data_IF_441385740101
#
_entry.id   IF_441385740101
#
_cell.length_a   1.000
_cell.length_b   1.000
_cell.length_c   1.000
_cell.angle_alpha   90.00
_cell.angle_beta   90.00
_cell.angle_gamma   90.00
#
_symmetry.space_group_name_H-M   'P 1'
#
loop_
_entity.id
_entity.type
_entity.pdbx_description
1 polymer ?
#
# COMPACT_ATOMS: atom_id res chain seq x y z
N UNK A 1 -39.12 -40.60 -70.17
CA UNK A 1 -39.73 -39.93 -68.97
C UNK A 1 -38.36 -39.76 -68.51
N UNK A 2 -37.72 -38.04 -68.77
CA UNK A 2 -36.83 -38.10 -68.26
C UNK A 2 -37.11 -37.19 -66.77
N UNK A 3 -36.06 -37.11 -65.77
CA UNK A 3 -35.77 -36.45 -64.61
C UNK A 3 -35.40 -35.05 -64.19
N UNK A 4 -35.87 -33.78 -64.42
CA UNK A 4 -34.87 -33.13 -64.03
C UNK A 4 -34.22 -32.91 -62.62
N UNK A 5 -33.05 -33.02 -62.66
CA UNK A 5 -32.54 -32.52 -61.28
C UNK A 5 -32.23 -30.90 -61.34
N UNK A 6 -33.21 -30.11 -60.19
CA UNK A 6 -33.20 -28.77 -59.75
C UNK A 6 -31.46 -28.91 -58.85
N UNK A 7 -30.51 -27.95 -59.04
CA UNK A 7 -29.08 -27.83 -58.61
C UNK A 7 -29.61 -26.60 -58.25
N UNK A 8 -29.52 -26.44 -56.67
CA UNK A 8 -29.50 -25.19 -55.59
C UNK A 8 -28.29 -24.70 -55.62
N UNK A 9 -28.04 -23.58 -55.85
CA UNK A 9 -26.53 -22.95 -55.42
C UNK A 9 -27.50 -22.16 -54.24
N UNK A 10 -26.43 -22.56 -52.90
CA UNK A 10 -26.12 -22.05 -51.76
C UNK A 10 -25.13 -20.98 -51.93
N UNK A 11 -25.24 -19.68 -51.66
CA UNK A 11 -24.40 -18.43 -52.10
C UNK A 11 -24.15 -18.35 -50.63
N UNK A 12 -22.89 -18.89 -50.06
CA UNK A 12 -22.31 -18.26 -48.99
C UNK A 12 -21.83 -17.11 -48.71
N UNK A 13 -22.68 -15.81 -47.91
CA UNK A 13 -22.27 -14.49 -47.63
C UNK A 13 -21.28 -15.10 -45.99
N UNK A 14 -20.06 -14.78 -46.54
CA UNK A 14 -19.18 -14.17 -45.58
C UNK A 14 -19.11 -12.89 -44.92
N UNK A 15 -19.75 -13.05 -43.63
CA UNK A 15 -19.64 -11.64 -42.92
C UNK A 15 -18.15 -11.74 -42.36
N UNK A 16 -17.44 -10.67 -42.85
CA UNK A 16 -16.16 -10.36 -42.65
C UNK A 16 -16.77 -9.14 -41.39
N UNK A 17 -15.82 -9.97 -40.11
CA UNK A 17 -16.96 -9.52 -38.61
C UNK A 17 -15.16 -8.46 -38.47
N UNK A 18 -15.50 -7.31 -38.83
CA UNK A 18 -14.34 -5.89 -38.55
C UNK A 18 -14.37 -6.45 -37.37
N UNK A 19 -13.08 -6.42 -36.67
CA UNK A 19 -12.63 -5.83 -35.32
C UNK A 19 -13.22 -5.00 -34.54
N UNK A 20 -13.92 -4.88 -33.47
CA UNK A 20 -14.64 -4.11 -32.91
C UNK A 20 -13.43 -3.85 -31.43
N UNK A 21 -12.79 -2.55 -32.29
CA UNK A 21 -11.51 -1.74 -31.82
C UNK A 21 -12.17 -1.16 -30.08
N UNK A 22 -12.58 -2.06 -29.24
CA UNK A 22 -12.82 -1.45 -27.92
C UNK A 22 -11.55 -0.35 -27.60
N UNK A 23 -11.64 0.86 -28.41
CA UNK A 23 -10.57 1.41 -27.46
C UNK A 23 -10.46 1.68 -25.99
N UNK A 24 -9.94 1.20 -24.93
CA UNK A 24 -9.75 1.40 -23.37
C UNK A 24 -9.84 2.86 -23.33
N UNK A 25 -10.96 3.30 -22.67
CA UNK A 25 -10.78 5.16 -22.19
C UNK A 25 -9.87 5.03 -21.64
N UNK A 26 -9.12 5.99 -21.70
CA UNK A 26 -7.53 6.33 -20.94
C UNK A 26 -8.27 6.53 -19.67
N UNK A 27 -7.82 5.86 -18.26
CA UNK A 27 -8.49 6.53 -17.30
C UNK A 27 -8.10 8.17 -16.92
N UNK A 28 -9.25 7.91 -16.15
CA UNK A 28 -8.95 9.33 -15.91
C UNK A 28 -8.52 10.15 -14.31
N UNK A 29 -7.28 10.82 -14.97
CA UNK A 29 -6.89 11.17 -14.19
C UNK A 29 -7.02 12.59 -12.91
N UNK A 30 -7.37 12.12 -11.68
CA UNK A 30 -7.60 13.53 -11.05
C UNK A 30 -6.00 14.32 -10.02
N UNK A 31 -5.77 15.49 -9.76
CA UNK A 31 -4.91 16.21 -9.41
C UNK A 31 -5.83 15.81 -7.82
N UNK A 32 -4.64 15.32 -6.56
CA UNK A 32 -5.20 15.81 -5.18
C UNK A 32 -4.73 16.79 -4.70
N UNK A 33 -3.00 16.84 -5.05
CA UNK A 33 -2.06 18.08 -4.49
C UNK A 33 -1.15 18.11 -5.27
N UNK A 34 -0.61 19.50 -5.41
CA UNK A 34 0.47 19.60 -5.85
C UNK A 34 1.63 20.94 -4.92
N UNK A 35 2.85 20.65 -4.78
CA UNK A 35 4.31 21.30 -4.90
C UNK A 35 3.54 22.96 -5.01
N UNK A 36 3.58 23.89 -4.06
CA UNK A 36 3.05 24.92 -4.59
C UNK A 36 1.20 25.83 -4.42
N UNK A 37 1.04 24.54 -4.09
CA UNK A 37 -0.88 24.80 -3.85
C UNK A 37 -0.87 25.34 -2.70
N UNK A 38 -1.72 26.40 -2.50
CA UNK A 38 -1.95 26.96 -0.89
C UNK A 38 -2.34 25.52 -0.23
N UNK A 39 -1.59 25.67 1.27
CA UNK A 39 -2.35 25.11 1.95
C UNK A 39 -2.99 25.48 3.27
N UNK A 40 -3.76 24.90 3.84
CA UNK A 40 -4.63 25.14 4.99
C UNK A 40 -4.22 25.82 5.72
N UNK A 41 -4.33 26.75 6.79
CA UNK A 41 -3.67 27.63 7.64
C UNK A 41 -2.85 28.35 7.20
N UNK A 42 -2.72 28.28 5.34
CA UNK A 42 -1.39 29.29 5.13
C UNK A 42 -0.52 28.54 4.47
N UNK A 43 0.76 29.23 4.27
CA UNK A 43 1.43 29.00 3.36
C UNK A 43 1.47 28.23 1.78
N UNK A 44 1.94 27.34 1.93
CA UNK A 44 1.87 26.24 0.51
C UNK A 44 2.43 25.18 0.97
N UNK A 45 2.09 23.83 0.04
CA UNK A 45 2.41 22.23 -0.06
C UNK A 45 3.95 22.79 -0.68
N UNK A 46 5.14 21.95 0.16
CA UNK A 46 6.23 22.03 -0.41
C UNK A 46 6.69 20.73 -1.26
N UNK A 47 6.82 19.64 -0.49
CA UNK A 47 6.81 17.91 -0.58
C UNK A 47 5.94 17.39 -0.08
N UNK A 48 5.83 16.10 -0.52
CA UNK A 48 5.27 14.73 0.10
C UNK A 48 5.71 13.85 0.52
N UNK A 49 7.06 13.79 0.50
CA UNK A 49 7.83 12.65 1.02
C UNK A 49 9.10 14.13 1.91
N UNK A 50 9.90 13.45 2.86
CA UNK A 50 11.05 13.65 3.72
C UNK A 50 12.12 12.91 2.95
N UNK A 51 13.40 13.21 2.31
CA UNK A 51 14.20 12.51 2.07
C UNK A 51 14.24 11.37 0.81
N UNK A 52 14.88 9.64 0.63
CA UNK A 52 14.33 9.20 0.34
C UNK A 52 13.53 7.90 0.79
N UNK A 53 12.45 9.01 1.90
CA UNK A 53 11.13 7.77 2.09
C UNK A 53 9.74 7.72 1.03
N UNK A 54 9.29 6.55 1.00
CA UNK A 54 8.41 6.77 0.19
C UNK A 54 7.35 7.29 0.44
N UNK A 55 6.48 8.06 -0.72
CA UNK A 55 5.03 8.66 -0.38
C UNK A 55 4.10 7.78 -0.72
N UNK A 56 3.55 7.59 0.61
CA UNK A 56 2.13 6.51 0.49
C UNK A 56 1.13 7.59 1.03
N UNK A 57 -0.24 7.87 0.20
CA UNK A 57 -1.26 8.32 0.07
C UNK A 57 -2.18 7.68 -0.26
N UNK A 58 -2.76 6.82 1.03
CA UNK A 58 -3.99 5.65 0.79
C UNK A 58 -5.52 6.39 0.48
N UNK A 59 -6.08 5.84 -0.75
CA UNK A 59 -7.49 6.26 -1.13
C UNK A 59 -8.68 5.58 -0.70
N UNK A 60 -9.96 6.13 0.34
CA UNK A 60 -10.73 5.29 0.34
C UNK A 60 -12.03 5.35 -1.03
N UNK A 61 -13.06 4.37 -0.86
CA UNK A 61 -13.90 4.78 -2.00
C UNK A 61 -14.96 5.71 -2.48
N UNK A 62 -15.13 6.73 -1.38
CA UNK A 62 -14.97 8.05 -1.73
C UNK A 62 -14.35 8.94 -2.12
N UNK A 63 -13.38 8.64 -2.58
CA UNK A 63 -12.12 9.27 -3.35
C UNK A 63 -11.09 10.67 -2.14
N UNK A 64 -11.51 10.23 -1.11
CA UNK A 64 -10.84 10.95 -0.02
C UNK A 64 -9.01 10.11 0.32
N UNK A 65 -8.27 10.95 0.23
CA UNK A 65 -6.98 10.41 0.01
C UNK A 65 -6.09 11.58 0.98
N UNK A 66 -5.61 10.75 2.13
CA UNK A 66 -4.97 11.15 3.56
C UNK A 66 -3.24 11.17 3.10
N UNK A 67 -3.01 11.76 3.13
CA UNK A 67 -0.94 11.92 2.97
C UNK A 67 -0.32 13.43 3.90
N UNK A 68 0.82 13.07 4.12
CA UNK A 68 1.78 14.05 4.55
C UNK A 68 2.39 15.11 3.60
N UNK A 69 2.18 16.29 4.29
CA UNK A 69 3.24 17.05 3.37
C UNK A 69 4.24 18.16 4.16
N UNK A 70 5.21 18.54 3.72
CA UNK A 70 6.18 19.84 4.33
C UNK A 70 5.08 20.82 3.65
N UNK A 71 5.61 22.15 4.07
CA UNK A 71 4.63 23.36 4.37
C UNK A 71 5.97 24.27 4.18
N UNK A 72 5.43 25.17 3.25
CA UNK A 72 6.49 26.44 2.81
C UNK A 72 6.04 27.68 3.40
N UNK A 73 6.38 28.60 4.20
CA UNK A 73 5.97 29.97 4.37
C UNK A 73 4.44 29.78 5.35
N UNK A 74 4.56 28.53 6.06
CA UNK A 74 3.11 28.14 6.74
C UNK A 74 3.47 28.43 8.21
N UNK A 75 2.67 28.57 9.19
CA UNK A 75 3.09 27.97 11.12
C UNK A 75 3.43 27.22 11.03
N UNK A 76 3.20 25.67 10.35
CA UNK A 76 3.65 24.51 10.84
C UNK A 76 5.01 24.03 9.48
N UNK A 77 5.74 23.10 9.69
CA UNK A 77 6.68 22.87 8.70
C UNK A 77 5.95 21.88 8.09
N UNK A 78 5.29 21.06 8.45
CA UNK A 78 4.82 19.41 8.03
C UNK A 78 3.23 19.60 8.87
N UNK A 79 2.72 18.26 8.37
CA UNK A 79 1.86 17.52 9.31
C UNK A 79 0.96 16.86 7.90
N UNK A 80 -0.47 15.87 8.46
CA UNK A 80 -0.69 15.42 7.81
C UNK A 80 -1.74 15.64 7.54
N UNK A 81 -2.57 15.56 6.22
CA UNK A 81 -3.94 16.32 5.35
C UNK A 81 -4.71 14.97 4.99
N UNK A 82 -6.37 15.57 4.82
CA UNK A 82 -7.19 14.39 4.06
C UNK A 82 -8.00 15.48 3.44
N UNK A 83 -7.53 15.02 2.09
CA UNK A 83 -8.27 15.70 0.64
C UNK A 83 -9.41 15.03 0.54
N UNK A 84 -10.83 15.36 0.15
CA UNK A 84 -12.07 15.57 -0.10
C UNK A 84 -12.98 16.28 -1.10
N UNK A 85 -12.46 15.68 -2.17
CA UNK A 85 -12.59 16.58 -4.09
C UNK A 85 -11.61 17.91 -3.95
N UNK A 86 -11.61 18.95 -4.14
CA UNK A 86 -10.71 19.86 -3.87
C UNK A 86 -11.27 20.72 -2.54
N UNK A 87 -11.51 19.89 -1.29
CA UNK A 87 -11.08 20.85 -0.29
C UNK A 87 -10.20 19.63 -0.08
N UNK A 88 -9.02 20.24 1.14
CA UNK A 88 -8.12 19.61 2.43
C UNK A 88 -7.65 19.92 3.31
N UNK A 89 -8.52 19.27 4.25
CA UNK A 89 -8.38 19.96 6.00
C UNK A 89 -6.99 18.79 6.74
N UNK A 90 -6.92 19.83 7.39
CA UNK A 90 -5.57 19.33 8.53
C UNK A 90 -6.01 18.70 9.21
N UNK A 91 -5.12 17.14 9.17
CA UNK A 91 -5.26 16.32 10.58
C UNK A 91 -4.76 16.47 11.60
N UNK A 92 -3.93 16.84 11.43
CA UNK A 92 -2.84 17.18 12.19
C UNK A 92 -1.31 17.87 12.22
N UNK A 93 -1.19 18.82 12.28
CA UNK A 93 0.53 19.91 12.06
C UNK A 93 1.17 19.94 13.07
N UNK A 94 2.38 20.09 12.87
CA UNK A 94 3.46 20.64 13.69
C UNK A 94 2.74 21.82 14.81
N UNK A 95 3.17 21.73 15.83
CA UNK A 95 2.73 23.14 16.93
C UNK A 95 1.28 22.57 17.23
N UNK A 96 0.36 21.57 16.90
CA UNK A 96 -0.75 21.27 17.00
C UNK A 96 -0.73 20.53 18.29
N UNK A 97 -1.87 20.49 19.56
CA UNK A 97 -1.65 19.91 20.78
C UNK A 97 -2.37 18.62 20.58
N UNK A 98 -1.17 17.66 20.69
CA UNK A 98 -1.59 16.00 21.54
C UNK A 98 -2.18 15.63 22.32
N UNK A 99 -3.18 14.87 22.31
CA UNK A 99 -4.42 14.54 23.63
C UNK A 99 -3.85 13.95 24.40
N UNK A 100 -2.34 13.53 24.45
CA UNK A 100 -1.72 13.09 25.69
C UNK A 100 -0.84 14.50 26.31
N UNK A 101 -1.57 15.46 25.77
CA UNK A 101 -0.69 16.51 26.55
C UNK A 101 1.10 16.93 25.62
N UNK A 102 1.41 18.15 25.99
CA UNK A 102 2.33 18.77 24.78
C UNK A 102 2.13 19.08 22.75
N UNK A 103 2.64 19.04 22.51
CA UNK A 103 2.37 19.51 20.79
C UNK A 103 2.97 18.44 20.26
N UNK A 104 2.69 18.22 19.21
CA UNK A 104 2.86 17.58 18.18
C UNK A 104 4.61 18.28 17.30
N UNK A 105 5.56 17.58 17.13
CA UNK A 105 6.96 18.24 16.62
C UNK A 105 7.33 17.47 15.64
N UNK A 106 7.22 16.71 15.09
CA UNK A 106 7.60 16.54 14.13
C UNK A 106 6.61 14.87 13.45
N UNK A 107 6.22 14.48 11.91
CA UNK A 107 5.87 13.40 11.53
C UNK A 107 6.77 12.58 10.51
N UNK A 108 7.98 13.45 10.44
CA UNK A 108 8.80 12.78 9.31
C UNK A 108 9.06 11.45 9.31
N UNK A 109 9.29 11.08 10.37
CA UNK A 109 9.96 10.16 11.25
C UNK A 109 8.91 8.44 10.36
N UNK A 110 7.58 8.12 9.86
CA UNK A 110 7.55 7.65 9.64
C UNK A 110 5.93 8.22 8.86
N UNK A 111 6.08 8.83 7.71
CA UNK A 111 4.96 9.88 7.41
C UNK A 111 4.37 9.51 6.25
N UNK A 112 3.77 7.92 6.34
CA UNK A 112 2.64 7.22 6.09
C UNK A 112 1.79 6.89 7.06
N UNK A 113 0.83 7.26 6.64
CA UNK A 113 -0.97 7.86 7.01
C UNK A 113 -1.27 6.32 6.75
N UNK A 114 -2.65 5.59 7.25
CA UNK A 114 -3.70 5.06 7.04
C UNK A 114 -4.76 5.47 7.11
N UNK A 115 -5.67 5.33 5.96
CA UNK A 115 -6.96 5.77 5.89
C UNK A 115 -8.19 4.57 6.44
N UNK A 116 -9.06 5.04 6.59
CA UNK A 116 -10.44 4.26 6.08
C UNK A 116 -11.55 4.52 5.89
N UNK A 117 -12.69 4.05 5.32
CA UNK A 117 -13.86 3.54 4.23
C UNK A 117 -14.20 5.06 5.25
N UNK A 118 -14.45 5.39 6.74
CA UNK A 118 -15.06 6.07 7.01
C UNK A 118 -14.47 8.14 7.42
N UNK A 119 -13.19 7.87 6.78
CA UNK A 119 -12.23 8.73 6.57
C UNK A 119 -11.43 9.31 7.69
N UNK A 120 -11.62 8.21 9.03
CA UNK A 120 -10.52 8.38 9.82
C UNK A 120 -9.09 8.40 9.58
N UNK A 121 -8.25 9.15 10.15
CA UNK A 121 -6.87 8.74 9.63
C UNK A 121 -6.07 8.53 11.20
N UNK A 122 -5.44 7.15 11.25
CA UNK A 122 -4.20 6.81 11.32
C UNK A 122 -2.80 7.10 11.41
N UNK A 123 -1.85 7.78 12.31
CA UNK A 123 -0.33 8.13 11.97
C UNK A 123 0.55 7.94 13.32
N UNK A 124 1.69 7.89 12.89
CA UNK A 124 2.77 8.28 13.92
C UNK A 124 3.07 9.62 14.02
N UNK A 125 3.61 10.19 15.44
CA UNK A 125 3.89 11.46 15.02
C UNK A 125 4.87 11.95 16.69
N UNK A 126 5.95 12.97 16.56
CA UNK A 126 6.90 13.36 17.67
C UNK A 126 6.07 14.19 18.98
N UNK A 127 5.98 13.66 19.72
CA UNK A 127 5.83 14.68 20.47
C UNK A 127 6.34 15.73 21.64
N UNK A 128 6.82 17.23 21.92
CA UNK A 128 7.39 17.29 22.92
C UNK A 128 6.26 18.14 23.49
N UNK A 129 7.45 18.95 25.13
CA UNK A 129 6.94 19.46 25.96
C UNK A 129 5.86 18.46 26.49
N UNK A 130 4.91 17.37 26.62
CA UNK A 130 4.84 16.35 26.96
C UNK A 130 5.01 15.37 27.62
N UNK A 131 4.60 14.20 28.44
CA UNK A 131 5.10 13.13 28.86
C UNK A 131 5.70 11.93 27.95
N UNK A 132 5.10 12.20 27.04
CA UNK A 132 5.65 11.34 25.68
C UNK A 132 6.29 12.14 25.13
N UNK A 133 6.81 11.22 24.08
CA UNK A 133 8.26 11.53 23.04
C UNK A 133 7.28 11.55 21.49
N UNK A 134 6.58 10.34 21.37
CA UNK A 134 6.33 9.57 20.13
C UNK A 134 4.72 8.99 20.53
N UNK A 135 4.01 9.01 19.49
CA UNK A 135 3.09 7.87 19.58
C UNK A 135 2.23 7.49 18.10
N UNK A 136 1.81 6.58 18.12
CA UNK A 136 0.61 6.07 17.32
C UNK A 136 -0.50 7.29 17.65
N UNK A 137 -1.67 7.60 16.57
CA UNK A 137 -2.47 8.80 17.23
C UNK A 137 -3.62 8.25 15.80
N UNK A 138 -5.29 8.53 16.24
CA UNK A 138 -5.83 8.08 15.45
C UNK A 138 -6.88 9.25 15.47
N UNK A 139 -7.48 9.42 14.36
CA UNK A 139 -8.87 10.10 14.47
C UNK A 139 -10.38 9.39 14.39
N UNK A 140 -11.19 9.57 15.35
CA UNK A 140 -12.81 9.18 14.84
C UNK A 140 -13.37 10.67 15.01
N UNK A 141 -14.15 10.90 13.33
CA UNK A 141 -14.44 11.86 13.04
C UNK A 141 -13.02 13.18 13.29
N UNK A 142 -13.59 13.83 13.87
CA UNK A 142 -12.89 14.71 14.04
C UNK A 142 -12.20 15.13 15.25
N UNK A 143 -12.29 14.16 16.26
CA UNK A 143 -11.83 13.86 17.77
C UNK A 143 -10.44 13.00 16.94
N UNK A 144 -9.29 13.55 17.75
CA UNK A 144 -8.10 12.63 17.97
C UNK A 144 -7.61 12.01 19.25
N UNK A 145 -7.35 11.00 19.17
CA UNK A 145 -7.16 9.86 20.21
C UNK A 145 -5.58 9.02 20.13
N UNK A 146 -4.77 9.01 21.16
CA UNK A 146 -3.58 8.64 21.24
C UNK A 146 -4.20 6.89 21.44
N UNK A 147 -3.54 6.02 20.57
CA UNK A 147 -3.48 4.78 20.29
C UNK A 147 -2.45 3.91 20.93
N UNK A 148 -1.38 4.01 21.06
CA UNK A 148 -0.02 4.03 22.07
C UNK A 148 1.22 5.23 22.02
N UNK A 149 1.76 5.18 23.41
CA UNK A 149 2.97 6.23 23.52
C UNK A 149 4.23 5.58 23.62
N UNK A 150 5.16 5.93 22.93
CA UNK A 150 6.14 5.76 23.59
C UNK A 150 6.52 6.10 25.29
N UNK A 151 7.25 4.61 25.57
CA UNK A 151 7.03 4.92 27.57
C UNK A 151 6.17 4.06 27.95
N UNK A 152 5.06 3.80 27.44
CA UNK A 152 3.81 3.25 28.35
C UNK A 152 4.29 1.45 28.24
N UNK A 153 3.94 1.29 29.04
CA UNK A 153 3.72 -0.46 29.36
C UNK A 153 3.32 -1.22 27.56
N UNK A 154 3.96 -2.26 27.48
CA UNK A 154 3.49 -2.72 26.26
C UNK A 154 2.77 -4.30 26.87
N UNK A 155 1.22 -4.43 26.61
CA UNK A 155 0.63 -5.34 27.47
C UNK A 155 1.86 -6.94 26.93
N UNK A 156 1.38 -7.67 27.68
CA UNK A 156 1.74 -9.36 27.25
C UNK A 156 3.08 -9.31 27.30
N UNK A 157 4.30 -8.07 27.29
CA UNK A 157 5.36 -8.16 27.37
C UNK A 157 6.01 -8.17 28.76
N UNK A 158 6.32 -8.85 29.92
CA UNK A 158 6.42 -8.55 31.35
C UNK A 158 7.67 -7.64 31.32
N UNK A 159 7.45 -6.48 32.39
CA UNK A 159 8.32 -5.38 32.31
C UNK A 159 8.54 -4.61 30.91
N UNK A 160 7.91 -4.63 29.72
CA UNK A 160 8.08 -4.09 28.43
C UNK A 160 7.84 -2.66 28.45
N UNK A 161 8.10 -2.03 27.70
CA UNK A 161 7.67 -0.49 27.92
C UNK A 161 7.62 -0.59 25.71
N UNK A 162 6.96 0.82 25.21
CA UNK A 162 7.34 1.07 23.88
C UNK A 162 8.66 1.82 23.72
N UNK A 163 9.52 1.28 22.93
CA UNK A 163 10.28 2.50 22.59
C UNK A 163 10.54 2.90 21.12
N UNK A 164 10.08 2.32 20.26
CA UNK A 164 9.53 2.90 18.92
C UNK A 164 8.30 2.69 18.79
N UNK A 165 7.56 2.91 17.64
CA UNK A 165 6.33 2.29 17.18
C UNK A 165 6.66 2.97 15.69
N UNK A 166 6.01 1.85 14.55
CA UNK A 166 6.47 2.26 13.28
C UNK A 166 4.36 2.77 12.69
N UNK A 167 4.59 2.56 11.24
CA UNK A 167 3.11 3.17 10.87
C UNK A 167 2.28 2.08 11.16
N UNK A 168 0.98 3.16 11.37
CA UNK A 168 -0.54 2.16 11.54
C UNK A 168 -0.52 1.39 10.47
N UNK A 169 -1.94 0.41 10.32
CA UNK A 169 -2.76 0.20 9.62
C UNK A 169 -4.04 0.05 10.64
N UNK A 170 -4.72 0.70 9.87
CA UNK A 170 -6.21 1.09 10.41
C UNK A 170 -7.51 0.72 9.64
N UNK A 171 -8.75 0.22 10.14
CA UNK A 171 -9.45 -0.69 9.75
C UNK A 171 -10.81 0.37 9.88
N UNK A 172 -12.03 -0.11 9.18
CA UNK A 172 -13.19 0.53 9.49
C UNK A 172 -14.28 0.85 10.55
N UNK A 173 -13.44 -0.40 11.54
CA UNK A 173 -14.30 -0.17 12.90
C UNK A 173 -13.47 0.80 13.95
N UNK A 174 -12.23 1.57 13.24
CA UNK A 174 -11.35 2.63 14.05
C UNK A 174 -9.97 1.28 15.03
N UNK A 175 -9.88 0.09 14.67
CA UNK A 175 -8.95 -0.55 15.33
C UNK A 175 -7.78 -0.45 14.13
N UNK A 176 -6.45 -0.40 15.31
CA UNK A 176 -5.09 0.27 14.66
C UNK A 176 -4.84 -0.71 15.10
N UNK A 177 -3.27 -1.62 13.68
CA UNK A 177 -2.88 -2.78 13.91
C UNK A 177 -1.12 -1.71 13.76
N UNK A 178 0.20 -1.83 14.13
CA UNK A 178 1.28 -1.47 14.41
C UNK A 178 2.03 -2.53 14.70
N UNK A 179 3.43 -2.17 14.25
CA UNK A 179 5.13 -2.83 14.69
C UNK A 179 5.45 -2.01 16.21
N UNK A 180 6.13 -2.46 16.51
CA UNK A 180 6.54 -2.21 17.79
C UNK A 180 7.75 -2.36 18.19
N UNK A 181 9.10 -1.60 18.94
CA UNK A 181 9.77 -2.07 19.27
C UNK A 181 9.71 -1.98 21.22
N UNK A 182 9.96 -2.83 21.47
CA UNK A 182 9.23 -3.11 23.31
C UNK A 182 10.98 -3.50 24.01
N UNK A 183 11.16 -2.21 24.85
CA UNK A 183 12.38 -2.46 25.81
C UNK A 183 12.13 -3.19 26.90
N UNK A 184 12.81 -4.44 27.13
CA UNK A 184 12.77 -4.94 28.26
C UNK A 184 14.00 -5.00 29.28
N UNK A 185 14.37 -4.30 29.99
CA UNK A 185 15.40 -4.12 31.05
C UNK A 185 16.11 -3.62 29.59
N UNK A 186 17.42 -4.68 29.47
CA UNK A 186 18.82 -4.25 28.07
C UNK A 186 18.23 -5.00 27.03
N UNK A 187 17.38 -5.35 26.75
CA UNK A 187 16.76 -6.14 25.62
C UNK A 187 15.80 -5.42 24.47
N UNK A 188 15.70 -6.01 23.36
CA UNK A 188 14.85 -4.61 22.79
C UNK A 188 13.86 -6.02 21.78
N UNK A 189 12.53 -5.97 22.26
CA UNK A 189 12.09 -6.59 21.76
C UNK A 189 11.05 -6.49 20.42
N UNK A 190 10.87 -6.81 19.09
CA UNK A 190 9.79 -6.23 18.15
C UNK A 190 8.40 -7.11 18.20
N UNK A 191 7.51 -6.56 18.50
CA UNK A 191 6.37 -7.17 18.68
C UNK A 191 5.13 -6.29 17.37
N UNK A 192 3.98 -6.66 17.13
CA UNK A 192 2.61 -6.19 16.39
C UNK A 192 1.74 -6.24 17.56
N UNK A 193 1.15 -5.28 17.75
CA UNK A 193 0.02 -4.99 18.68
C UNK A 193 -1.13 -4.57 17.59
N UNK A 194 -2.54 -5.14 18.15
CA UNK A 194 -3.91 -4.76 17.76
C UNK A 194 -4.59 -4.03 18.77
N UNK A 195 -4.88 -2.22 18.66
CA UNK A 195 -5.96 -1.69 19.21
C UNK A 195 -7.30 -1.73 18.74
N UNK A 196 -7.82 -1.95 19.83
CA UNK A 196 -9.34 -2.27 19.56
C UNK A 196 -10.22 -2.26 20.32
N UNK A 197 -11.14 -1.11 20.11
CA UNK A 197 -11.98 -0.43 21.38
C UNK A 197 -10.91 0.43 22.16
N UNK A 198 -10.64 0.00 23.59
CA UNK A 198 -10.25 0.23 24.71
C UNK A 198 -8.87 -0.41 24.83
N UNK A 199 -8.86 -1.10 24.04
CA UNK A 199 -7.98 -2.92 24.10
C UNK A 199 -6.68 -2.63 23.24
N UNK A 200 -5.97 -2.62 23.61
CA UNK A 200 -4.44 -3.05 23.47
C UNK A 200 -3.77 -4.67 24.04
N UNK A 201 -3.71 -5.05 23.05
CA UNK A 201 -3.11 -6.71 23.03
C UNK A 201 -2.15 -6.85 22.01
N UNK A 202 -1.09 -7.85 22.54
CA UNK A 202 -0.21 -8.31 21.48
C UNK A 202 -0.65 -9.40 20.76
N UNK A 203 -0.51 -8.97 19.56
CA UNK A 203 -0.43 -10.27 18.49
C UNK A 203 0.27 -11.25 18.23
N UNK A 204 1.63 -10.79 18.11
CA UNK A 204 2.90 -11.88 17.92
C UNK A 204 4.35 -10.76 18.83
N UNK A 205 4.96 -11.73 19.13
CA UNK A 205 6.23 -10.82 19.10
C UNK A 205 7.73 -11.63 18.85
N UNK A 206 8.60 -11.08 18.74
CA UNK A 206 10.00 -12.29 18.57
C UNK A 206 10.01 -12.64 19.88
N UNK A 207 10.49 -14.30 19.33
CA UNK A 207 10.66 -15.11 20.52
C UNK A 207 9.40 -16.48 21.01
N UNK A 208 8.17 -15.39 20.51
CA UNK A 208 6.92 -16.47 20.24
C UNK A 208 6.77 -17.52 19.18
N UNK A 209 6.36 -18.82 19.75
CA UNK A 209 6.52 -19.54 18.30
C UNK A 209 5.98 -20.03 17.57
N UNK A 210 6.87 -19.88 16.07
CA UNK A 210 6.36 -19.91 14.60
C UNK A 210 5.23 -21.12 14.29
N UNK A 211 4.26 -21.11 13.66
CA UNK A 211 3.36 -21.97 13.09
C UNK A 211 4.01 -23.08 12.67
N UNK A 212 4.86 -23.16 11.57
CA UNK A 212 5.58 -24.15 11.01
C UNK A 212 6.86 -24.34 11.80
N UNK A 213 6.83 -24.18 13.20
CA UNK A 213 8.27 -24.30 14.12
C UNK A 213 9.38 -23.54 14.06
N UNK A 214 10.01 -23.48 14.84
CA UNK A 214 11.11 -22.09 15.39
C UNK A 214 10.60 -21.35 16.16
N UNK A 215 10.90 -20.20 16.20
CA UNK A 215 10.41 -18.67 16.85
C UNK A 215 10.39 -17.63 15.61
N UNK A 216 9.48 -16.81 15.96
CA UNK A 216 9.80 -15.79 15.20
C UNK A 216 10.68 -14.53 15.38
N UNK A 217 11.76 -13.89 14.75
CA UNK A 217 12.65 -13.48 14.71
C UNK A 217 12.48 -11.59 14.56
N UNK A 218 12.09 -11.89 13.59
CA UNK A 218 11.74 -10.40 13.01
C UNK A 218 9.98 -9.89 12.02
N UNK A 219 9.45 -8.73 12.04
CA UNK A 219 8.75 -8.62 11.26
C UNK A 219 8.13 -7.51 10.63
N UNK A 220 7.60 -7.81 9.19
CA UNK A 220 7.18 -6.48 8.24
C UNK A 220 5.90 -5.84 8.90
N UNK A 221 5.78 -4.50 8.47
CA UNK A 221 4.96 -3.98 8.58
C UNK A 221 3.21 -4.99 8.71
N UNK A 222 2.76 -4.34 9.46
CA UNK A 222 1.16 -5.56 9.47
C UNK A 222 0.24 -4.43 8.84
N UNK A 223 -0.92 -5.53 7.57
CA UNK A 223 -1.71 -4.99 6.95
C UNK A 223 -2.72 -5.35 8.06
N UNK A 224 -3.88 -4.70 8.11
CA UNK A 224 -4.95 -5.14 9.10
C UNK A 224 -6.47 -5.00 7.66
N UNK A 225 -7.23 -5.99 7.99
CA UNK A 225 -8.72 -5.70 7.63
C UNK A 225 -9.62 -5.79 8.47
N UNK A 226 -10.88 -5.23 7.70
CA UNK A 226 -12.40 -5.02 8.57
C UNK A 226 -12.69 -6.59 10.25
N UNK A 227 -12.05 -7.33 8.86
CA UNK A 227 -12.56 -8.74 10.07
C UNK A 227 -11.70 -8.77 11.45
N UNK A 228 -10.66 -7.99 11.42
CA UNK A 228 -9.56 -7.90 12.91
C UNK A 228 -8.47 -9.09 12.06
N UNK A 229 -8.76 -9.52 11.08
CA UNK A 229 -6.99 -10.37 10.63
C UNK A 229 -5.93 -9.43 10.23
N UNK A 230 -5.26 -9.71 10.76
CA UNK A 230 -3.57 -9.20 10.28
C UNK A 230 -2.72 -10.19 9.02
N UNK A 231 -2.02 -9.64 8.01
CA UNK A 231 -0.62 -10.01 7.48
C UNK A 231 0.18 -9.61 7.52
N UNK A 232 1.46 -10.11 7.30
CA UNK A 232 2.62 -9.67 8.18
C UNK A 232 3.43 -10.64 7.43
N UNK A 233 4.80 -10.11 6.41
CA UNK A 233 6.08 -11.08 6.52
C UNK A 233 6.91 -10.97 7.93
N UNK A 234 7.45 -12.50 7.84
CA UNK A 234 8.15 -12.55 9.25
C UNK A 234 9.63 -13.37 9.00
N UNK A 235 10.55 -13.39 9.15
CA UNK A 235 11.43 -13.77 9.36
C UNK A 235 11.13 -14.89 10.35
N UNK A 236 12.19 -15.93 10.40
CA UNK A 236 11.74 -17.68 11.46
C UNK A 236 13.25 -17.86 11.65
N UNK A 237 13.38 -18.09 12.78
CA UNK A 237 14.66 -18.85 13.58
C UNK A 237 14.98 -20.34 14.30
N UNK A 238 15.71 -20.86 13.97
CA UNK A 238 15.64 -22.41 14.58
C UNK A 238 14.64 -23.05 13.75
N UNK A 239 14.92 -23.10 12.40
CA UNK A 239 14.14 -23.79 11.35
C UNK A 239 15.28 -23.85 9.88
N UNK A 240 14.99 -24.77 8.84
CA UNK A 240 15.09 -24.88 7.64
C UNK A 240 14.36 -24.03 7.05
N UNK A 241 12.57 -23.10 7.11
CA UNK A 241 12.06 -22.26 6.47
C UNK A 241 12.32 -20.60 7.21
N UNK A 242 13.09 -19.95 7.04
CA UNK A 242 13.67 -18.50 7.22
C UNK A 242 12.67 -17.32 7.24
N UNK A 243 11.50 -17.73 7.29
CA UNK A 243 10.26 -16.86 7.20
C UNK A 243 9.43 -17.25 6.10
N UNK A 244 8.33 -16.20 6.03
CA UNK A 244 7.55 -16.15 4.66
C UNK A 244 6.40 -15.11 5.59
N UNK A 245 5.36 -15.55 4.70
CA UNK A 245 3.80 -14.37 4.86
C UNK A 245 2.79 -15.41 5.88
N UNK A 246 2.38 -14.74 7.07
CA UNK A 246 1.57 -15.10 7.67
C UNK A 246 0.43 -14.24 8.09
N UNK A 247 -1.19 -15.09 8.73
CA UNK A 247 -1.90 -14.38 8.96
C UNK A 247 -2.73 -14.37 9.76
N UNK A 248 -2.90 -13.81 11.32
CA UNK A 248 -2.82 -13.88 12.90
C UNK A 248 -4.64 -13.13 12.75
N UNK A 249 -5.59 -14.14 13.36
CA UNK A 249 -7.10 -13.72 13.69
C UNK A 249 -7.44 -14.63 14.76
N UNK A 250 -7.83 -13.85 16.19
CA UNK A 250 -8.28 -14.32 17.08
C UNK A 250 -7.57 -15.21 18.09
N UNK A 251 -5.99 -14.66 18.45
CA UNK A 251 -4.88 -15.29 18.56
C UNK A 251 -4.40 -16.70 18.37
N UNK A 252 -4.72 -16.50 17.15
CA UNK A 252 -4.13 -17.70 16.18
C UNK A 252 -3.42 -17.24 14.74
N UNK A 253 -2.02 -17.86 14.67
CA UNK A 253 -1.59 -17.37 13.49
C UNK A 253 -1.36 -18.38 13.08
N UNK A 254 -1.29 -17.80 11.38
CA UNK A 254 -1.07 -19.41 10.16
C UNK A 254 0.01 -18.99 9.21
N UNK A 255 0.82 -19.45 9.10
CA UNK A 255 1.75 -19.27 7.41
C UNK A 255 0.91 -19.46 6.07
N UNK A 256 0.99 -18.60 5.92
CA UNK A 256 0.78 -18.71 4.13
C UNK A 256 1.31 -19.23 3.08
N UNK A 257 2.34 -18.74 3.12
CA UNK A 257 3.22 -19.05 2.13
C UNK A 257 5.02 -19.16 3.20
N UNK A 258 5.83 -20.25 3.12
CA UNK A 258 6.69 -19.74 3.57
C UNK A 258 8.37 -20.18 2.51
N UNK A 259 9.51 -19.29 3.01
CA UNK A 259 10.29 -19.67 2.12
C UNK A 259 11.25 -21.13 2.15
N UNK A 260 11.16 -21.25 0.66
CA UNK A 260 11.62 -22.77 0.46
C UNK A 260 10.23 -23.80 -0.24
N UNK A 261 9.20 -23.20 -0.36
CA UNK A 261 8.22 -23.73 -0.57
C UNK A 261 8.16 -23.47 -2.26
N UNK A 262 7.44 -24.45 -3.07
CA UNK A 262 7.12 -24.38 -4.37
C UNK A 262 6.60 -23.33 -5.05
N UNK A 263 6.95 -22.60 -5.75
CA UNK A 263 6.36 -21.56 -6.61
C UNK A 263 5.77 -21.88 -7.62
N UNK A 264 4.11 -21.20 -7.67
CA UNK A 264 3.19 -21.43 -9.25
C UNK A 264 4.21 -21.16 -10.51
N UNK A 265 5.07 -20.85 -10.55
CA UNK A 265 5.87 -20.67 -11.70
C UNK A 265 7.17 -21.02 -12.16
N UNK A 266 7.55 -22.40 -11.08
CA UNK A 266 8.85 -23.01 -10.90
C UNK A 266 9.61 -22.27 -9.74
N UNK A 267 10.39 -22.81 -9.65
CA UNK A 267 11.51 -22.50 -8.13
C UNK A 267 10.64 -22.38 -6.79
N UNK A 268 11.28 -21.89 -6.15
CA UNK A 268 10.61 -21.55 -4.37
C UNK A 268 11.19 -20.08 -4.53
N UNK A 269 9.92 -19.88 -3.29
CA UNK A 269 9.98 -18.65 -2.70
C UNK A 269 11.06 -18.69 -1.54
N UNK A 270 12.23 -17.50 -2.15
CA UNK A 270 13.17 -16.74 -1.37
C UNK A 270 13.05 -15.94 -0.41
N UNK A 271 12.52 -14.75 -1.22
CA UNK A 271 12.23 -13.52 0.04
C UNK A 271 11.09 -12.80 -0.19
N UNK A 272 10.55 -12.06 0.99
CA UNK A 272 8.79 -11.45 0.88
C UNK A 272 9.35 -10.28 0.82
N UNK A 273 8.26 -9.33 0.22
CA UNK A 273 8.25 -7.99 0.54
C UNK A 273 8.51 -7.76 2.16
N UNK A 274 9.02 -6.47 2.43
CA UNK A 274 8.27 -6.02 4.11
C UNK A 274 6.82 -5.74 4.22
N UNK A 275 6.78 -5.02 3.46
CA UNK A 275 4.25 -5.17 3.28
C UNK A 275 3.85 -5.83 2.72
N UNK A 276 2.74 -6.66 3.17
CA UNK A 276 1.85 -6.73 2.19
C UNK A 276 0.39 -6.20 2.49
N UNK A 277 -0.39 -6.77 1.51
CA UNK A 277 -2.09 -5.78 1.05
C UNK A 277 -2.53 -7.06 1.50
N UNK A 278 -3.39 -6.93 2.44
CA UNK A 278 -4.63 -7.86 2.81
C UNK A 278 -6.05 -7.02 2.55
N UNK A 279 -6.94 -7.69 1.92
CA UNK A 279 -8.11 -7.19 1.85
C UNK A 279 -9.28 -7.69 2.72
N UNK A 280 -10.66 -7.38 2.68
CA UNK A 280 -11.39 -7.81 3.32
C UNK A 280 -11.91 -9.19 3.23
N UNK A 281 -11.55 -9.73 2.13
CA UNK A 281 -11.82 -11.44 1.81
C UNK A 281 -10.99 -12.37 2.08
N UNK A 282 -10.01 -11.88 3.12
CA UNK A 282 -8.62 -12.46 3.13
C UNK A 282 -7.73 -12.96 2.59
N UNK A 283 -7.66 -12.47 1.20
CA UNK A 283 -6.82 -12.49 0.33
C UNK A 283 -5.47 -11.36 0.63
N UNK A 284 -4.49 -12.28 0.10
CA UNK A 284 -3.17 -11.21 0.55
C UNK A 284 -2.28 -11.06 -0.78
N UNK A 285 -1.30 -9.97 -0.89
CA UNK A 285 -0.62 -9.90 -1.70
C UNK A 285 0.54 -9.55 -1.24
N UNK A 286 1.75 -9.79 -2.20
CA UNK A 286 3.12 -9.55 -1.52
C UNK A 286 3.91 -9.42 -2.94
N UNK A 287 5.23 -9.06 -2.88
CA UNK A 287 5.85 -9.14 -4.04
C UNK A 287 7.01 -10.35 -3.43
N UNK A 288 7.91 -11.31 -4.03
CA UNK A 288 8.63 -12.38 -3.87
C UNK A 288 9.95 -12.23 -4.60
N UNK A 289 10.95 -12.61 -4.29
CA UNK A 289 12.15 -12.99 -4.83
C UNK A 289 11.94 -14.42 -5.05
N UNK A 290 12.28 -15.03 -5.86
CA UNK A 290 12.63 -16.32 -6.62
C UNK A 290 13.91 -17.10 -6.33
N UNK A 291 14.19 -18.06 -5.98
CA UNK A 291 15.47 -18.96 -6.57
C UNK A 291 14.75 -20.24 -7.24
N UNK A 292 15.97 -20.56 -8.33
CA UNK A 292 16.07 -21.98 -9.22
C UNK A 292 14.72 -21.34 -9.70
N UNK A 293 14.05 -20.28 -10.24
CA UNK A 293 12.90 -19.87 -10.92
C UNK A 293 13.37 -19.43 -12.34
N UNK A 294 12.64 -19.64 -13.40
CA UNK A 294 12.70 -18.91 -14.33
C UNK A 294 12.67 -17.16 -14.30
N UNK A 295 12.55 -16.61 -13.63
CA UNK A 295 12.39 -15.95 -13.07
C UNK A 295 12.90 -15.03 -11.65
N UNK A 296 13.80 -13.85 -11.44
CA UNK A 296 13.88 -13.31 -10.21
C UNK A 296 12.96 -12.80 -9.07
N UNK A 297 11.87 -12.46 -9.77
CA UNK A 297 10.74 -11.34 -9.16
C UNK A 297 9.32 -11.56 -9.63
N UNK A 298 8.66 -12.06 -8.85
CA UNK A 298 7.53 -11.57 -8.98
C UNK A 298 6.23 -11.42 -8.00
N UNK A 299 5.07 -10.81 -8.73
CA UNK A 299 4.17 -10.34 -7.36
C UNK A 299 3.32 -11.12 -7.31
N UNK A 300 2.18 -11.69 -6.46
CA UNK A 300 1.81 -13.02 -5.81
C UNK A 300 0.16 -12.85 -5.17
N UNK A 301 -0.83 -13.17 -5.02
CA UNK A 301 -1.73 -13.17 -4.61
C UNK A 301 -2.37 -14.98 -3.60
N UNK A 302 -1.89 -14.49 -2.53
CA UNK A 302 -2.67 -15.97 -1.61
C UNK A 302 -3.95 -16.06 -1.70
N UNK A 303 -5.25 -16.55 -2.20
CA UNK A 303 -6.37 -16.54 -1.55
C UNK A 303 -7.01 -18.06 -1.62
N UNK A 304 -7.71 -18.51 -0.74
CA UNK A 304 -8.14 -19.89 0.15
C UNK A 304 -7.13 -20.72 -0.28
N UNK A 305 -5.56 -20.31 0.31
CA UNK A 305 -4.58 -21.03 0.96
C UNK A 305 -3.81 -20.99 -0.51
N UNK A 306 -3.82 -20.61 -1.30
CA UNK A 306 -3.11 -20.90 -2.86
C UNK A 306 -2.32 -19.88 -3.16
N UNK A 307 -1.16 -19.72 -3.66
CA UNK A 307 -0.37 -18.66 -4.10
C UNK A 307 -0.79 -18.86 -5.91
N UNK A 308 -1.33 -17.57 -6.26
CA UNK A 308 -0.84 -17.78 -7.55
C UNK A 308 -0.56 -16.55 -7.94
N UNK A 309 0.19 -15.98 -9.89
CA UNK A 309 0.99 -15.73 -10.18
C UNK A 309 0.14 -14.31 -10.42
N UNK A 310 0.54 -12.87 -9.87
CA UNK A 310 -0.28 -11.45 -10.71
C UNK A 310 1.09 -11.38 -11.46
N UNK A 311 2.03 -10.81 -11.54
CA UNK A 311 2.67 -10.57 -12.80
C UNK A 311 4.84 -10.80 -11.97
N UNK A 312 4.83 -11.25 -13.38
CA UNK A 312 6.60 -11.61 -13.23
C UNK A 312 7.70 -10.88 -14.13
N UNK A 313 8.70 -10.45 -13.89
CA UNK A 313 9.71 -9.77 -14.71
C UNK A 313 9.60 -10.76 -15.69
N UNK A 314 9.86 -9.86 -16.85
CA UNK A 314 9.83 -10.53 -18.43
C UNK A 314 8.13 -10.72 -18.92
N UNK A 315 7.30 -10.44 -18.07
CA UNK A 315 5.91 -10.74 -18.49
C UNK A 315 5.44 -9.12 -19.77
N UNK A 316 4.74 -9.49 -20.54
CA UNK A 316 4.73 -8.22 -21.42
C UNK A 316 4.11 -7.38 -20.80
N UNK A 317 4.25 -5.90 -20.39
CA UNK A 317 3.75 -4.59 -20.51
C UNK A 317 2.87 -3.95 -21.31
N UNK A 318 1.80 -3.69 -20.61
CA UNK A 318 0.48 -2.58 -21.57
C UNK A 318 1.02 -1.72 -21.90
N UNK A 319 1.13 -1.37 -23.57
CA UNK A 319 2.16 -0.49 -23.90
C UNK A 319 2.75 -1.10 -24.80
N UNK A 320 3.76 -1.92 -24.16
CA UNK A 320 4.84 -2.53 -25.17
C UNK A 320 5.94 -2.63 -24.17
N UNK A 321 6.84 -3.55 -24.18
CA UNK A 321 8.23 -3.53 -23.56
C UNK A 321 7.83 -4.85 -22.30
N UNK A 322 8.72 -5.40 -21.91
CA UNK A 322 8.66 -6.30 -20.43
C UNK A 322 9.00 -5.35 -19.32
N UNK A 323 8.40 -5.96 -17.96
CA UNK A 323 8.07 -5.60 -16.70
C UNK A 323 9.85 -5.80 -16.33
N UNK A 324 10.61 -5.21 -16.35
CA UNK A 324 12.59 -5.21 -15.56
C UNK A 324 12.30 -4.85 -14.17
N UNK A 325 11.74 -4.21 -13.55
CA UNK A 325 11.48 -3.91 -11.93
C UNK A 325 10.12 -3.66 -10.96
N UNK A 326 9.79 -4.06 -9.96
CA UNK A 326 8.51 -3.97 -9.57
C UNK A 326 8.96 -2.63 -8.16
N UNK A 327 8.10 -1.88 -7.82
CA UNK A 327 8.01 -1.41 -6.80
C UNK A 327 7.90 -2.39 -5.16
N UNK A 328 8.15 -1.13 -4.11
CA UNK A 328 8.50 -2.00 -2.87
C UNK A 328 7.52 -3.15 -2.41
N UNK A 329 5.96 -2.81 -2.85
CA UNK A 329 4.82 -3.52 -2.19
C UNK A 329 3.46 -3.18 -2.96
N UNK A 330 3.21 -4.53 -3.42
CA UNK A 330 1.47 -4.02 -3.87
C UNK A 330 0.79 -3.76 -3.11
N UNK A 331 -0.51 -3.24 -3.64
CA UNK A 331 -1.61 -3.20 -3.09
C UNK A 331 -2.69 -3.79 -3.69
N UNK A 332 -3.91 -3.66 -2.84
CA UNK A 332 -5.17 -5.12 -2.58
C UNK A 332 -6.40 -4.36 -2.53
N UNK A 333 -7.54 -4.66 -3.56
CA UNK A 333 -8.79 -3.90 -3.47
C UNK A 333 -9.32 -5.19 -3.21
N UNK A 334 -10.73 -4.83 -2.90
CA UNK A 334 -11.95 -5.35 -2.38
C UNK A 334 -12.14 -6.71 -3.79
N UNK A 335 -12.14 -6.60 -4.77
CA UNK A 335 -12.27 -7.34 -5.66
C UNK A 335 -11.22 -8.45 -6.24
N UNK A 336 -10.13 -8.42 -5.81
CA UNK A 336 -8.62 -9.15 -5.67
C UNK A 336 -8.15 -7.96 -6.74
N UNK A 337 -8.53 -6.75 -7.16
CA UNK A 337 -7.49 -6.42 -8.06
C UNK A 337 -6.25 -6.02 -7.42
N UNK A 338 -4.90 -5.92 -8.28
CA UNK A 338 -3.69 -5.13 -7.21
C UNK A 338 -3.25 -4.52 -7.94
N UNK A 339 -3.12 -3.45 -7.41
CA UNK A 339 -1.78 -1.83 -8.09
C UNK A 339 -0.88 -1.89 -7.27
N UNK A 340 0.42 -1.76 -8.02
CA UNK A 340 1.36 -1.85 -8.54
C UNK A 340 2.16 -0.91 -9.32
N UNK A 341 3.82 -0.54 -8.99
CA UNK A 341 4.81 0.30 -10.02
C UNK A 341 5.43 -0.76 -10.48
N UNK A 342 6.10 -0.31 -11.43
CA UNK A 342 7.07 -1.17 -12.59
C UNK A 342 7.94 -0.21 -13.27
N UNK A 343 8.81 -0.86 -13.34
CA UNK A 343 9.77 -0.22 -14.88
C UNK A 343 9.52 -0.90 -16.25
N UNK A 344 9.67 -0.51 -17.28
CA UNK A 344 9.67 -1.48 -18.13
C UNK A 344 10.82 -1.06 -19.49
N UNK A 345 11.01 -2.20 -19.82
CA UNK A 345 12.00 -2.21 -20.91
C UNK A 345 11.52 -2.69 -22.64
N UNK A 346 12.23 -2.24 -23.08
CA UNK A 346 12.23 -2.96 -24.89
C UNK A 346 11.01 -2.13 -25.02
N UNK A 347 10.21 -1.07 -24.78
CA UNK A 347 9.09 -0.16 -25.06
C UNK A 347 8.43 0.30 -24.35
N UNK A 348 7.14 1.16 -24.76
CA UNK A 348 6.60 1.63 -24.10
C UNK A 348 7.23 3.03 -23.09
N UNK A 349 6.61 3.74 -21.83
CA UNK A 349 6.92 4.38 -21.30
C UNK A 349 8.02 3.52 -20.35
N UNK A 350 9.15 4.07 -19.67
CA UNK A 350 10.05 3.28 -19.09
C UNK A 350 9.91 3.03 -17.43
N UNK A 351 8.57 3.80 -17.15
CA UNK A 351 8.23 3.12 -15.92
C UNK A 351 6.61 3.48 -15.50
N UNK A 352 5.73 2.98 -15.17
CA UNK A 352 4.03 3.35 -14.81
C UNK A 352 3.72 2.87 -13.51
N UNK A 353 2.56 3.02 -13.07
CA UNK A 353 1.46 2.61 -12.12
C UNK A 353 0.46 1.56 -13.06
N UNK A 354 0.86 0.20 -12.29
CA UNK A 354 -0.70 -0.87 -13.37
C UNK A 354 -1.44 -1.04 -12.24
N UNK A 355 -2.21 -1.98 -12.85
CA UNK A 355 -3.27 -2.43 -12.15
C UNK A 355 -3.86 -3.67 -12.62
N UNK A 356 -3.85 -4.97 -12.38
CA UNK A 356 -3.87 -6.33 -12.20
C UNK A 356 -5.01 -6.88 -11.88
N UNK A 357 -5.77 -7.39 -12.73
CA UNK A 357 -7.29 -8.23 -12.69
C UNK A 357 -7.03 -9.81 -12.64
N UNK A 358 -7.86 -10.53 -12.47
CA UNK A 358 -7.59 -11.99 -12.85
C UNK A 358 -7.76 -12.52 -14.49
N UNK A 359 -7.76 -11.26 -15.18
CA UNK A 359 -7.52 -11.77 -17.13
C UNK A 359 -6.86 -10.48 -17.38
N UNK A 360 -6.56 -9.28 -16.91
CA UNK A 360 -5.89 -8.69 -17.88
C UNK A 360 -4.91 -7.65 -16.44
N UNK A 361 -4.05 -6.98 -17.21
CA UNK A 361 -3.35 -5.68 -16.57
C UNK A 361 -3.54 -4.69 -17.89
N UNK A 362 -3.70 -3.77 -16.52
CA UNK A 362 -4.21 -2.22 -17.25
C UNK A 362 -2.70 -1.20 -16.98
N UNK A 363 -2.24 -0.66 -17.78
CA UNK A 363 -1.71 0.80 -17.25
C UNK A 363 -2.75 2.19 -17.16
N UNK A 364 -2.39 2.42 -16.22
CA UNK A 364 -3.04 3.58 -15.66
C UNK A 364 -2.29 5.33 -15.97
N UNK A 365 -0.91 5.34 -15.74
CA UNK A 365 -0.14 6.49 -16.31
C UNK A 365 0.91 5.51 -16.38
N UNK A 366 2.01 6.49 -17.14
CA UNK A 366 3.58 6.02 -17.43
C UNK A 366 4.05 7.42 -17.54
N UNK A 367 5.62 7.44 -17.50
CA UNK A 367 6.31 8.55 -17.57
C UNK A 367 6.01 9.01 -19.08
N UNK A 368 5.86 10.44 -18.95
CA UNK A 368 5.47 11.07 -20.17
C UNK A 368 4.32 10.90 -20.76
N UNK A 369 3.25 10.82 -20.03
CA UNK A 369 1.81 10.93 -19.87
C UNK A 369 1.51 12.28 -19.54
N UNK A 370 -0.05 12.53 -20.54
CA UNK A 370 -0.37 13.90 -19.45
C UNK A 370 -0.81 14.05 -17.91
N UNK A 371 -0.56 14.60 -17.35
CA UNK A 371 -1.16 14.94 -16.08
C UNK A 371 -2.41 16.12 -15.92
N UNK A 372 -3.21 15.78 -15.24
CA UNK A 372 -4.51 17.02 -15.20
C UNK A 372 -4.03 18.30 -14.55
N UNK A 373 -2.73 17.96 -13.46
CA UNK A 373 -2.19 19.32 -13.49
C UNK A 373 -1.64 20.71 -14.21
N UNK A 374 -1.72 20.01 -15.36
CA UNK A 374 -1.22 20.24 -16.40
C UNK A 374 1.04 19.94 -16.66
N UNK A 375 1.36 20.03 -17.72
CA UNK A 375 2.72 18.95 -17.93
C UNK A 375 2.36 17.88 -18.25
N UNK A 376 4.13 16.94 -18.07
CA UNK A 376 4.21 15.31 -18.06
C UNK A 376 4.88 15.01 -16.50
N UNK A 377 4.04 13.68 -16.43
CA UNK A 377 4.58 13.05 -15.70
C UNK A 377 6.31 12.59 -15.74
N UNK A 378 6.94 13.18 -15.11
CA UNK A 378 8.52 13.28 -15.61
C UNK A 378 9.50 11.74 -14.66
N UNK A 379 8.77 11.73 -13.63
CA UNK A 379 8.97 10.52 -12.41
C UNK A 379 8.31 10.30 -11.46
N UNK A 380 8.24 9.25 -10.92
CA UNK A 380 7.46 8.71 -9.74
C UNK A 380 8.23 8.67 -8.51
N UNK A 381 9.36 9.47 -8.45
CA UNK A 381 10.67 9.27 -7.48
C UNK A 381 11.10 7.81 -7.09
N UNK A 382 12.13 8.14 -6.36
CA UNK A 382 12.89 7.30 -5.85
C UNK A 382 12.68 5.50 -5.59
N UNK A 383 11.04 5.41 -4.70
CA UNK A 383 10.58 4.48 -4.48
C UNK A 383 9.15 4.48 -4.78
N UNK A 384 8.90 4.58 -5.97
CA UNK A 384 7.39 4.47 -6.48
C UNK A 384 6.50 3.67 -5.46
N UNK A 385 5.26 4.16 -5.14
CA UNK A 385 4.12 3.18 -4.32
C UNK A 385 2.91 3.36 -5.29
N UNK A 386 1.64 2.80 -5.68
CA UNK A 386 0.93 2.84 -5.98
C UNK A 386 0.09 2.17 -4.58
N UNK A 387 -1.22 2.91 -4.29
CA UNK A 387 -2.46 2.56 -3.43
C UNK A 387 -3.56 2.41 -4.03
N UNK A 388 -4.07 1.60 -3.72
CA UNK A 388 -5.63 0.65 -3.95
C UNK A 388 -7.06 1.11 -2.82
N UNK A 389 -8.44 1.50 -3.22
CA UNK A 389 -9.10 1.64 -2.21
C UNK A 389 -10.17 0.29 -2.48
N UNK A 390 -11.17 0.03 -2.28
CA UNK A 390 -11.69 -0.95 -1.79
C UNK A 390 -12.36 -1.12 -2.82
N UNK A 391 -12.75 0.68 -3.65
CA UNK A 391 -13.75 0.37 -4.74
C UNK A 391 -12.30 -0.07 -6.13
N UNK A 392 -11.36 -0.12 -6.05
CA UNK A 392 -10.50 -0.14 -7.47
C UNK A 392 -9.63 1.10 -7.90
N UNK A 393 -10.32 2.48 -7.30
CA UNK A 393 -9.26 3.62 -7.08
C UNK A 393 -7.93 3.57 -6.77
N UNK A 394 -6.82 4.13 -7.57
CA UNK A 394 -5.71 4.31 -6.91
C UNK A 394 -5.20 5.16 -7.24
N UNK A 395 -4.51 5.63 -6.09
CA UNK A 395 -3.71 7.09 -5.75
C UNK A 395 -2.14 6.55 -6.11
N UNK A 396 -1.28 7.31 -6.58
CA UNK A 396 0.42 7.51 -6.81
C UNK A 396 0.73 9.25 -6.70
N UNK A 397 2.07 8.92 -6.18
CA UNK A 397 2.82 9.82 -6.44
C UNK A 397 4.00 10.24 -7.28
N UNK A 398 4.23 11.69 -7.81
CA UNK A 398 4.86 12.17 -8.67
C UNK A 398 6.08 12.87 -8.25
N UNK A 399 7.52 12.87 -8.66
CA UNK A 399 8.52 14.00 -7.90
C UNK A 399 8.96 14.14 -9.77
N UNK A 400 9.64 15.38 -9.06
CA UNK A 400 10.14 15.89 -10.66
C UNK A 400 11.75 15.10 -10.62
N UNK A 401 12.59 15.35 -11.81
CA UNK A 401 13.30 14.67 -12.05
C UNK A 401 14.70 15.48 -11.27
N UNK A 402 15.97 14.95 -11.64
CA UNK A 402 16.96 15.39 -10.78
C UNK A 402 17.59 16.71 -11.51
N UNK A 403 16.94 16.72 -12.70
CA UNK A 403 17.15 18.14 -13.07
C UNK A 403 15.89 19.33 -13.04
N UNK A 404 15.04 18.90 -12.53
CA UNK A 404 13.76 19.81 -11.67
C UNK A 404 12.92 19.74 -12.91
N UNK A 405 12.49 19.06 -13.92
CA UNK A 405 11.81 18.58 -14.85
C UNK A 405 10.41 18.24 -14.06
N UNK A 406 9.21 18.20 -14.04
CA UNK A 406 7.69 17.87 -13.73
C UNK A 406 7.14 18.41 -12.35
N UNK A 407 6.34 17.76 -12.07
CA UNK A 407 5.78 18.21 -11.29
C UNK A 407 5.27 17.01 -9.63
N UNK A 408 5.87 17.88 -8.57
CA UNK A 408 5.53 17.01 -7.55
C UNK A 408 4.29 17.25 -7.58
N UNK A 409 3.62 15.91 -6.57
CA UNK A 409 2.50 16.03 -6.09
C UNK A 409 2.16 14.69 -6.07
N UNK A 410 0.54 14.55 -5.60
CA UNK A 410 -0.43 13.37 -5.40
C UNK A 410 -1.84 13.06 -6.41
N UNK A 411 -1.88 12.04 -7.07
CA UNK A 411 -2.86 11.90 -8.05
C UNK A 411 -3.76 10.96 -8.07
N UNK A 412 -4.99 10.58 -8.32
CA UNK A 412 -5.43 9.70 -8.32
C UNK A 412 -6.51 9.38 -9.43
N UNK A 413 -6.40 8.18 -9.76
CA UNK A 413 -7.29 7.36 -10.82
C UNK A 413 -8.69 6.74 -10.43
N UNK A 414 -9.51 7.26 -11.20
CA UNK A 414 -10.77 6.42 -10.45
C UNK A 414 -11.03 5.62 -11.40
N UNK A 415 -11.66 4.34 -11.12
CA UNK A 415 -12.45 3.54 -11.79
C UNK A 415 -13.50 3.86 -12.24
N UNK A 416 -13.72 3.92 -13.78
CA UNK A 416 -14.78 4.21 -14.23
C UNK A 416 -15.73 2.78 -14.06
N UNK A 417 -16.81 3.44 -13.08
CA UNK A 417 -17.66 2.73 -12.80
C UNK A 417 -18.77 2.59 -14.31
N UNK A 418 -18.30 1.50 -15.40
CA UNK A 418 -19.13 1.17 -16.28
C UNK A 418 -20.48 0.46 -15.40
N UNK A 419 -21.35 2.00 -15.58
CA UNK A 419 -22.97 1.50 -15.32
C UNK A 419 -23.84 0.71 -16.13
#
# INVERSE_FOLDING_TARGET
MRALRLSALLAFVAAVGLPLSVTAESPILHRVVVAGQAAPGGGAFERFSIEALPVVAPVNSRGQVAFFATLLRSRASEGFFLATGTRIDTIAAEGDRAPEGGTFSGFGRHPVPALNEAGNVAFAAAVSGGKTVEGIFATTGRRLRAVAVVGSAAPSIASGTFANLDAPALNDRGDVAFLATVRRGRESVEAIYLSSGATLSKVVAQGDPAPAGGTFAGFGVPALNNSGALAFAAVVEGRAVPGGVFVAKGGRTRMLVGAGDESPIGGIFAKFSERVALNSAGAVAFTSLLKDAPVAQAVFVVEGGRPRKVVALGDGAPGGGVFSHFGLWPALSADGAVAFTASVDGGGPPAGVFVATPTRIERLVGIGDGLAAGGRLASFGLYPIATISVAGDVTFATAPTATGEGVEGIFYSSRSKTR
#
